data_IF_507646421798
#
_entry.id   IF_507646421798
#
_cell.length_a   1.000
_cell.length_b   1.000
_cell.length_c   1.000
_cell.angle_alpha   90.00
_cell.angle_beta   90.00
_cell.angle_gamma   90.00
#
_symmetry.space_group_name_H-M   'P 1'
#
loop_
_entity.id
_entity.type
_entity.pdbx_description
1 polymer ?
#
# COMPACT_ATOMS: atom_id res chain seq x y z
N UNK A 1 6.55 -40.40 11.84
CA UNK A 1 6.62 -39.51 13.05
C UNK A 1 6.29 -38.04 12.00
N UNK A 2 5.24 -37.20 12.05
CA UNK A 2 4.64 -36.58 11.54
C UNK A 2 4.57 -35.15 12.92
N UNK A 3 5.92 -34.39 12.61
CA UNK A 3 5.77 -32.64 13.22
C UNK A 3 5.02 -32.41 13.00
N UNK A 4 4.47 -31.54 13.47
CA UNK A 4 3.55 -30.09 13.48
C UNK A 4 4.32 -29.51 12.85
N UNK A 5 4.32 -28.82 11.85
CA UNK A 5 4.78 -27.71 11.30
C UNK A 5 3.75 -26.11 12.06
N UNK A 6 4.63 -25.50 13.30
CA UNK A 6 4.06 -24.51 14.27
C UNK A 6 4.20 -23.21 13.32
N UNK A 7 3.35 -22.58 12.06
CA UNK A 7 3.02 -21.54 11.82
C UNK A 7 3.28 -20.57 12.66
N UNK A 8 4.31 -19.71 12.66
CA UNK A 8 4.16 -18.24 13.46
C UNK A 8 3.48 -17.42 12.67
N UNK A 9 2.61 -17.00 12.49
CA UNK A 9 2.56 -15.22 12.13
C UNK A 9 2.60 -14.49 13.35
N UNK A 10 4.35 -13.84 13.14
CA UNK A 10 4.20 -12.27 13.94
C UNK A 10 4.02 -11.26 12.80
N UNK A 11 3.13 -10.68 12.75
CA UNK A 11 2.90 -8.82 12.53
C UNK A 11 3.25 -8.46 13.45
N UNK A 12 3.93 -7.58 12.25
CA UNK A 12 4.92 -6.23 13.01
C UNK A 12 4.33 -5.21 12.76
N UNK A 13 3.55 -4.56 13.25
CA UNK A 13 2.90 -3.03 12.74
C UNK A 13 4.11 -2.29 13.10
N UNK A 14 4.79 -1.63 11.84
CA UNK A 14 5.59 -0.63 12.01
C UNK A 14 5.01 0.98 11.46
N UNK A 15 4.80 1.81 12.27
CA UNK A 15 4.33 3.00 11.61
C UNK A 15 5.55 3.71 11.21
N UNK A 16 5.79 3.53 9.81
CA UNK A 16 6.75 4.11 8.76
C UNK A 16 5.80 5.45 8.16
N UNK A 17 6.25 6.52 8.76
CA UNK A 17 6.48 7.55 7.88
C UNK A 17 7.03 8.23 6.82
N UNK A 18 7.36 7.82 5.90
CA UNK A 18 8.06 8.88 4.69
C UNK A 18 6.75 10.27 3.74
N UNK A 19 7.72 11.05 4.05
CA UNK A 19 7.73 12.29 3.77
C UNK A 19 6.44 12.63 3.28
N UNK A 20 5.20 13.18 3.49
CA UNK A 20 4.13 14.61 3.34
C UNK A 20 3.72 14.66 4.11
N UNK A 21 3.54 15.22 5.39
CA UNK A 21 2.89 15.76 6.34
C UNK A 21 1.97 16.67 5.57
N UNK A 22 0.88 16.93 5.36
CA UNK A 22 -0.24 17.70 5.26
C UNK A 22 -1.24 17.04 6.34
N UNK A 23 -1.99 18.23 6.60
CA UNK A 23 -3.73 18.10 7.57
C UNK A 23 -4.34 16.78 7.19
N UNK A 24 -4.30 16.89 5.61
CA UNK A 24 -4.99 15.42 5.15
C UNK A 24 -4.80 14.53 4.72
N UNK A 25 -3.28 14.53 4.28
CA UNK A 25 -2.42 13.30 3.76
C UNK A 25 -1.54 12.81 5.36
N UNK A 26 -1.77 12.71 6.14
CA UNK A 26 -0.39 12.10 7.34
C UNK A 26 0.98 11.56 6.76
N UNK A 27 0.76 10.77 5.59
CA UNK A 27 1.74 9.77 4.78
C UNK A 27 1.43 8.19 4.33
N UNK A 28 2.23 7.64 4.17
CA UNK A 28 2.32 6.45 4.07
C UNK A 28 3.01 5.73 4.80
N UNK A 29 1.94 4.53 5.60
CA UNK A 29 2.42 3.69 6.72
C UNK A 29 2.38 2.08 6.25
N UNK A 30 3.47 1.50 6.45
CA UNK A 30 3.14 0.15 5.81
C UNK A 30 2.90 -1.11 6.95
N UNK A 31 2.63 -2.13 7.20
CA UNK A 31 2.92 -3.15 8.15
C UNK A 31 2.94 -4.55 7.16
N UNK A 32 3.99 -5.31 7.91
CA UNK A 32 4.89 -6.38 7.38
C UNK A 32 4.29 -7.37 8.24
N UNK A 33 4.56 -8.56 7.48
CA UNK A 33 4.06 -10.16 8.14
C UNK A 33 4.58 -11.22 7.43
N UNK A 34 5.82 -11.60 8.16
CA UNK A 34 6.30 -13.17 7.58
C UNK A 34 5.27 -14.27 7.27
N UNK A 35 5.11 -14.38 6.32
CA UNK A 35 4.13 -15.97 5.96
C UNK A 35 4.97 -17.22 4.99
N UNK A 36 4.05 -18.12 4.63
CA UNK A 36 4.89 -19.59 4.36
C UNK A 36 4.95 -18.95 2.90
N UNK A 37 4.77 -17.68 2.00
CA UNK A 37 4.94 -17.48 1.00
C UNK A 37 6.22 -16.38 0.39
N UNK A 38 6.39 -15.79 1.69
CA UNK A 38 7.64 -14.70 1.70
C UNK A 38 7.09 -13.53 2.69
N UNK A 39 7.28 -12.00 2.38
CA UNK A 39 7.11 -10.98 3.24
C UNK A 39 5.85 -10.44 2.91
N UNK A 40 5.32 -10.55 3.03
CA UNK A 40 3.72 -9.47 2.94
C UNK A 40 3.72 -8.28 3.28
N UNK A 41 3.45 -7.02 2.73
CA UNK A 41 3.45 -5.68 2.83
C UNK A 41 2.00 -5.35 2.75
N UNK A 42 1.39 -4.50 3.85
CA UNK A 42 0.37 -3.73 3.37
C UNK A 42 0.35 -2.13 3.52
N UNK A 43 0.74 -1.48 2.24
CA UNK A 43 0.44 -0.54 2.12
C UNK A 43 -0.79 0.42 2.18
N UNK A 44 -0.83 1.40 2.89
CA UNK A 44 -1.24 2.20 3.85
C UNK A 44 -1.59 3.80 3.38
N UNK A 45 -2.12 4.42 2.80
CA UNK A 45 -2.64 6.04 3.22
C UNK A 45 -2.88 6.53 4.69
N UNK A 46 -2.16 6.97 5.42
CA UNK A 46 -2.44 7.58 6.96
C UNK A 46 -2.97 8.55 6.61
N UNK A 47 -4.31 9.31 6.85
CA UNK A 47 -5.52 10.29 6.86
C UNK A 47 -6.26 10.57 8.10
N UNK A 48 -6.74 11.92 7.95
CA UNK A 48 -7.54 11.97 9.30
C UNK A 48 -9.30 11.47 9.74
N UNK A 49 -9.81 11.20 10.65
CA UNK A 49 -10.92 10.48 10.86
C UNK A 49 -11.77 11.51 10.10
N UNK A 50 -12.40 10.29 9.39
CA UNK A 50 -13.78 10.79 8.55
C UNK A 50 -13.14 10.77 7.06
N UNK A 51 -11.68 11.28 6.92
CA UNK A 51 -11.03 11.51 5.23
C UNK A 51 -11.68 10.32 4.39
N UNK A 52 -11.68 10.56 3.34
CA UNK A 52 -11.34 9.52 2.21
C UNK A 52 -9.98 9.72 1.30
N UNK A 53 -9.54 8.20 0.83
CA UNK A 53 -9.40 8.21 -0.31
C UNK A 53 -9.73 7.37 -1.39
N UNK A 54 -9.60 8.33 -2.70
CA UNK A 54 -10.51 7.89 -3.66
C UNK A 54 -10.09 7.10 -4.89
N UNK A 55 -9.14 7.48 -5.06
CA UNK A 55 -8.17 7.06 -6.47
C UNK A 55 -6.30 7.16 -5.78
N UNK A 56 -5.63 6.12 -6.84
CA UNK A 56 -4.33 6.32 -6.83
C UNK A 56 -4.06 6.57 -8.11
N UNK A 57 -3.15 7.09 -8.91
CA UNK A 57 -3.39 7.64 -10.56
C UNK A 57 -2.07 7.88 -10.94
N UNK A 58 -1.23 7.79 -12.42
CA UNK A 58 -0.25 8.35 -12.81
C UNK A 58 -0.74 8.73 -14.00
N UNK A 59 -0.04 10.41 -14.37
CA UNK A 59 -0.05 10.89 -15.38
C UNK A 59 1.08 10.59 -16.09
N UNK A 60 1.18 11.93 -17.51
CA UNK A 60 2.56 11.89 -18.23
C UNK A 60 3.14 13.30 -17.49
N UNK A 61 2.42 14.01 -16.48
CA UNK A 61 4.06 14.77 -15.38
C UNK A 61 4.51 13.54 -14.50
N UNK A 62 3.41 12.96 -13.77
CA UNK A 62 4.00 12.07 -12.09
C UNK A 62 3.87 11.03 -12.52
N UNK A 63 4.79 9.78 -12.98
CA UNK A 63 4.02 8.32 -13.45
C UNK A 63 4.09 7.42 -12.22
N UNK A 64 3.04 7.34 -12.07
CA UNK A 64 2.57 5.76 -11.00
C UNK A 64 3.74 4.71 -10.95
N UNK A 65 4.46 4.29 -10.10
CA UNK A 65 5.45 3.45 -9.61
C UNK A 65 5.02 2.64 -8.59
N UNK A 66 5.08 1.08 -8.65
CA UNK A 66 5.11 0.47 -7.84
C UNK A 66 5.89 -0.63 -7.86
N UNK A 67 7.03 -1.28 -7.10
CA UNK A 67 7.65 -2.45 -7.56
C UNK A 67 8.50 -2.92 -6.34
N UNK A 68 9.43 -4.51 -6.39
CA UNK A 68 10.05 -4.83 -5.54
C UNK A 68 11.38 -5.43 -6.25
N UNK A 69 12.42 -5.85 -5.47
CA UNK A 69 13.01 -6.69 -6.06
C UNK A 69 13.38 -7.40 -7.02
N UNK A 70 12.92 -8.30 -6.53
CA UNK A 70 12.61 -9.88 -7.74
C UNK A 70 11.25 -10.63 -8.29
N UNK A 71 10.51 -9.27 -8.07
CA UNK A 71 8.53 -9.12 -9.01
C UNK A 71 7.97 -9.39 -7.57
N UNK A 72 6.41 -9.92 -7.44
CA UNK A 72 5.44 -9.97 -6.80
C UNK A 72 4.94 -11.52 -7.15
N UNK A 73 4.41 -12.09 -5.85
CA UNK A 73 4.20 -13.17 -5.28
C UNK A 73 2.21 -12.88 -6.17
N UNK A 74 2.42 -14.26 -7.30
CA UNK A 74 1.15 -14.07 -7.86
C UNK A 74 0.10 -15.96 -7.37
N UNK A 75 -1.47 -15.37 -7.78
CA UNK A 75 -1.53 -16.59 -7.00
C UNK A 75 -3.00 -16.81 -8.43
N UNK A 76 -3.28 -18.04 -8.82
CA UNK A 76 -3.69 -18.54 -10.55
C UNK A 76 -5.35 -18.42 -9.58
N UNK A 77 -5.59 -18.13 -8.56
CA UNK A 77 -7.24 -17.52 -8.83
C UNK A 77 -7.32 -15.91 -8.15
N UNK A 78 -6.04 -15.46 -8.07
CA UNK A 78 -6.11 -14.21 -7.99
C UNK A 78 -6.19 -13.02 -9.25
N UNK A 79 -6.30 -11.78 -8.94
CA UNK A 79 -5.90 -10.79 -9.56
C UNK A 79 -5.43 -9.38 -9.14
N UNK A 80 -5.46 -8.48 -10.38
CA UNK A 80 -5.04 -7.04 -9.72
C UNK A 80 -6.08 -6.69 -8.12
N UNK A 81 -7.28 -7.22 -8.12
CA UNK A 81 -7.95 -6.53 -7.32
C UNK A 81 -7.98 -7.65 -6.21
N UNK A 82 -8.64 -6.73 -5.04
CA UNK A 82 -8.87 -7.82 -3.17
C UNK A 82 -9.27 -9.18 -3.49
N UNK A 83 -8.74 -10.12 -2.89
CA UNK A 83 -8.99 -11.70 -3.46
C UNK A 83 -10.66 -11.76 -3.08
N UNK A 84 -11.39 -13.27 -3.35
CA UNK A 84 -11.82 -13.34 -2.94
C UNK A 84 -12.17 -14.48 -1.99
N UNK A 85 -12.98 -13.77 -0.54
CA UNK A 85 -12.34 -14.65 0.63
C UNK A 85 -13.34 -15.64 0.26
N UNK A 86 -14.45 -16.07 0.27
CA UNK A 86 -14.74 -17.64 -0.74
C UNK A 86 -14.05 -18.51 -0.52
N UNK A 87 -12.88 -18.03 -1.36
CA UNK A 87 -11.81 -18.86 -1.83
C UNK A 87 -10.52 -19.18 -0.84
N UNK A 88 -10.77 -18.45 0.03
CA UNK A 88 -9.75 -18.99 1.14
C UNK A 88 -9.82 -20.06 2.14
N UNK A 89 -10.92 -20.78 2.02
CA UNK A 89 -11.22 -22.34 2.51
C UNK A 89 -10.23 -23.22 1.86
N UNK A 90 -10.64 -23.04 0.28
CA UNK A 90 -10.08 -24.03 -0.66
C UNK A 90 -8.22 -23.57 -1.19
N UNK A 91 -8.01 -22.25 -1.08
CA UNK A 91 -7.03 -22.25 -1.67
C UNK A 91 -6.30 -21.08 -0.37
N UNK A 92 -5.65 -20.96 0.51
CA UNK A 92 -5.40 -20.83 1.69
C UNK A 92 -4.08 -19.50 0.98
N UNK A 93 -3.19 -19.91 0.20
CA UNK A 93 -2.32 -19.69 -0.42
C UNK A 93 -2.63 -17.87 -1.11
N UNK A 94 -4.06 -18.19 -1.33
CA UNK A 94 -4.63 -16.63 -2.53
C UNK A 94 -5.04 -15.88 -1.30
N UNK A 95 -4.41 -15.18 0.01
CA UNK A 95 -4.89 -14.74 0.91
C UNK A 95 -3.07 -13.87 0.77
N UNK A 96 -2.54 -14.30 0.80
CA UNK A 96 -0.99 -13.73 -0.45
C UNK A 96 -0.75 -13.39 -1.50
N UNK A 97 -1.80 -13.45 -2.34
CA UNK A 97 -1.88 -12.29 -3.47
C UNK A 97 -1.32 -11.06 -3.50
N UNK A 98 -0.81 -10.86 -4.47
CA UNK A 98 -0.29 -9.38 -4.60
C UNK A 98 -1.59 -8.49 -5.15
N UNK A 99 -1.97 -7.59 -5.01
CA UNK A 99 -3.05 -6.48 -5.39
C UNK A 99 -3.30 -5.06 -4.62
N UNK A 100 -3.98 -4.23 -5.55
CA UNK A 100 -4.04 -3.15 -5.54
C UNK A 100 -6.00 -3.40 -5.16
N UNK A 101 -5.83 -2.17 -4.27
CA UNK A 101 -7.20 -1.99 -3.51
C UNK A 101 -7.22 -0.71 -3.11
N UNK A 102 -9.04 0.47 -2.54
CA UNK A 102 -8.67 1.45 -1.80
C UNK A 102 -9.73 0.99 -0.78
N UNK A 103 -8.83 0.36 0.52
CA UNK A 103 -9.80 -0.03 1.65
C UNK A 103 -10.18 -1.20 1.84
N UNK A 104 -10.36 -2.38 1.38
CA UNK A 104 -10.33 -3.58 1.69
C UNK A 104 -9.16 -4.18 0.87
N UNK A 105 -9.09 -6.02 1.93
CA UNK A 105 -8.64 -6.55 1.82
C UNK A 105 -8.83 -7.96 1.25
N UNK A 106 -10.22 -7.54 0.76
CA UNK A 106 -11.13 -9.28 0.20
C UNK A 106 -12.40 -8.50 -0.93
N UNK A 107 -12.68 -8.95 -1.64
CA UNK A 107 -13.69 -8.68 -3.11
C UNK A 107 -14.55 -8.56 -2.22
N UNK A 108 -15.07 -8.89 -0.99
CA UNK A 108 -16.15 -8.18 0.12
C UNK A 108 -16.90 -6.49 -0.40
N UNK A 109 -17.60 -6.30 -0.45
CA UNK A 109 -18.12 -4.84 -0.78
C UNK A 109 -17.59 -4.10 -2.37
N UNK A 110 -16.19 -4.66 -2.46
CA UNK A 110 -15.81 -4.08 -3.32
C UNK A 110 -16.37 -3.56 -4.42
N UNK A 111 -16.44 -2.04 -4.50
CA UNK A 111 -16.78 -1.46 -6.21
C UNK A 111 -15.18 -0.40 -6.72
N UNK A 112 -14.00 -1.35 -6.49
CA UNK A 112 -12.97 -0.86 -7.13
C UNK A 112 -13.49 -0.14 -8.84
N UNK A 113 -13.08 0.54 -9.19
CA UNK A 113 -12.88 0.42 -10.93
C UNK A 113 -11.21 1.36 -10.99
N UNK A 114 -10.81 0.85 -11.96
CA UNK A 114 -9.80 1.14 -13.26
C UNK A 114 -9.70 1.36 -14.45
N UNK A 115 -8.63 1.98 -14.94
CA UNK A 115 -8.55 2.20 -16.48
C UNK A 115 -7.00 2.57 -16.63
N UNK A 116 -6.83 2.44 -17.84
CA UNK A 116 -5.35 2.60 -18.14
C UNK A 116 -4.11 2.15 -17.59
N UNK A 117 -4.80 1.24 -16.56
CA UNK A 117 -3.05 0.39 -16.03
C UNK A 117 -3.16 -1.11 -17.00
N UNK A 118 -1.89 -1.33 -17.25
CA UNK A 118 -1.72 -2.50 -17.90
C UNK A 118 -1.25 -3.70 -16.96
N UNK A 119 -2.37 -4.19 -16.59
CA UNK A 119 -2.29 -5.43 -15.25
C UNK A 119 -1.39 -6.87 -15.97
N UNK A 120 -1.52 -6.67 -17.22
CA UNK A 120 -0.71 -7.83 -17.91
C UNK A 120 0.31 -8.56 -17.39
N UNK A 121 1.42 -7.17 -17.28
CA UNK A 121 2.90 -7.50 -16.25
C UNK A 121 2.88 -7.95 -14.93
N UNK A 122 1.50 -7.00 -14.30
CA UNK A 122 1.78 -7.80 -12.58
C UNK A 122 0.92 -8.69 -12.64
N UNK A 123 0.17 -9.07 -13.17
CA UNK A 123 -0.18 -10.71 -13.13
C UNK A 123 1.04 -11.73 -13.13
N UNK A 124 1.77 -11.66 -14.54
CA UNK A 124 2.42 -12.54 -14.53
C UNK A 124 1.84 -13.55 -15.08
N UNK A 125 2.99 -14.53 -15.70
CA UNK A 125 2.84 -15.62 -15.95
C UNK A 125 2.78 -16.89 -14.89
N UNK A 126 1.12 -16.97 -13.83
CA UNK A 126 1.23 -17.72 -13.09
C UNK A 126 0.89 -19.49 -13.13
N UNK A 127 1.29 -19.52 -14.63
CA UNK A 127 1.29 -21.33 -15.02
C UNK A 127 2.81 -21.96 -15.05
N UNK A 128 3.62 -20.85 -14.97
CA UNK A 128 5.19 -21.18 -14.84
C UNK A 128 5.45 -21.95 -13.41
N UNK A 129 5.07 -22.25 -12.76
CA UNK A 129 5.51 -22.89 -11.52
C UNK A 129 6.28 -21.79 -10.80
N UNK A 130 7.10 -20.64 -11.27
CA UNK A 130 7.81 -19.71 -10.34
C UNK A 130 6.44 -18.99 -9.65
N UNK A 131 6.42 -18.40 -8.37
CA UNK A 131 5.30 -17.92 -7.55
C UNK A 131 5.82 -16.26 -7.60
N UNK A 132 6.96 -16.01 -8.06
CA UNK A 132 6.86 -14.69 -7.90
C UNK A 132 7.25 -13.68 -9.49
N UNK A 133 6.17 -14.11 -10.12
CA UNK A 133 5.76 -13.73 -11.58
C UNK A 133 5.64 -12.67 -11.67
N UNK A 134 4.74 -12.01 -11.06
CA UNK A 134 4.16 -10.63 -11.38
C UNK A 134 5.25 -9.30 -11.39
N UNK A 135 5.46 -8.57 -12.44
CA UNK A 135 6.45 -7.62 -12.12
C UNK A 135 6.03 -6.12 -11.82
N UNK A 136 6.53 -5.00 -12.19
CA UNK A 136 6.42 -3.82 -11.81
C UNK A 136 5.08 -3.30 -12.14
N UNK A 137 4.36 -2.04 -11.39
CA UNK A 137 3.22 -1.75 -11.46
C UNK A 137 3.43 -0.11 -12.13
N UNK A 138 3.62 0.23 -13.44
CA UNK A 138 4.07 1.44 -13.62
C UNK A 138 3.01 1.83 -14.89
N UNK A 139 2.53 2.89 -14.79
CA UNK A 139 1.57 3.63 -15.79
C UNK A 139 1.67 5.56 -15.63
N UNK A 140 1.54 6.13 -16.83
CA UNK A 140 1.63 7.16 -16.54
C UNK A 140 0.24 7.81 -17.72
N UNK A 141 -0.94 6.88 -17.69
CA UNK A 141 -1.93 7.98 -17.94
C UNK A 141 -2.84 6.65 -17.77
N UNK A 142 -2.82 5.96 -16.03
CA UNK A 142 -3.93 4.88 -15.61
C UNK A 142 -3.79 5.17 -14.28
N UNK A 143 -5.46 4.78 -13.43
CA UNK A 143 -5.83 5.18 -12.27
C UNK A 143 -6.76 3.85 -11.99
N UNK A 144 -6.61 3.95 -10.94
CA UNK A 144 -7.16 2.74 -9.37
C UNK A 144 -8.43 3.63 -8.74
N UNK A 145 -9.74 3.62 -8.70
CA UNK A 145 -10.34 4.59 -8.28
C UNK A 145 -11.69 4.26 -7.63
N UNK A 146 -11.94 4.46 -6.32
CA UNK A 146 -13.80 4.03 -5.85
C UNK A 146 -14.19 5.41 -6.20
N UNK A 147 -15.89 5.07 -5.76
CA UNK A 147 -16.45 6.94 -6.25
C UNK A 147 -16.64 6.75 -4.52
N UNK A 148 -16.65 8.20 -3.95
CA UNK A 148 -17.22 8.77 -2.74
C UNK A 148 -18.36 8.67 -1.96
N UNK A 149 -19.03 7.94 -2.49
CA UNK A 149 -20.62 7.33 -2.12
C UNK A 149 -19.90 5.85 -1.74
N UNK A 150 -18.98 4.81 -1.60
CA UNK A 150 -18.77 3.62 -1.43
C UNK A 150 -17.91 3.63 -0.09
N UNK A 151 -18.58 3.12 0.61
CA UNK A 151 -17.81 3.01 2.00
C UNK A 151 -16.67 2.64 1.96
N UNK A 152 -16.00 1.55 1.16
CA UNK A 152 -14.28 1.30 0.94
C UNK A 152 -13.49 2.44 0.95
N UNK A 153 -13.99 3.88 0.69
CA UNK A 153 -12.98 5.01 0.71
C UNK A 153 -12.96 5.77 1.50
N UNK A 154 -13.42 5.70 2.58
CA UNK A 154 -13.51 6.06 3.91
C UNK A 154 -12.10 5.10 4.93
N UNK A 155 -11.46 5.94 5.65
CA UNK A 155 -10.27 5.33 6.63
C UNK A 155 -11.08 4.48 7.71
N UNK A 156 -10.30 3.45 8.10
CA UNK A 156 -10.22 2.38 9.14
C UNK A 156 -8.93 2.70 10.00
N UNK A 157 -9.44 3.06 11.20
CA UNK A 157 -8.08 3.97 12.30
C UNK A 157 -7.20 3.90 12.01
N UNK A 158 -7.42 5.42 11.12
CA UNK A 158 -6.84 6.54 10.59
C UNK A 158 -6.25 6.28 9.38
N UNK A 159 -6.66 5.04 8.39
CA UNK A 159 -5.50 4.54 7.79
C UNK A 159 -6.24 3.72 6.37
N UNK A 160 -6.24 3.82 4.87
CA UNK A 160 -6.81 3.85 4.12
C UNK A 160 -5.81 2.12 3.41
N UNK A 161 -6.45 0.97 3.16
CA UNK A 161 -5.17 -0.06 2.50
C UNK A 161 -5.42 0.49 0.67
N UNK A 162 -4.19 0.49 0.15
CA UNK A 162 -3.88 1.11 -1.13
C UNK A 162 -3.29 -0.41 -2.05
N UNK A 163 -2.77 -1.40 -1.59
CA UNK A 163 -2.44 -2.67 -1.40
C UNK A 163 -2.09 -3.39 -0.89
N UNK A 164 -1.86 -4.84 -0.97
CA UNK A 164 -1.06 -5.74 -0.45
C UNK A 164 -0.03 -6.46 -1.38
N UNK A 165 1.74 -6.67 -1.39
CA UNK A 165 2.36 -7.06 -2.12
C UNK A 165 3.21 -7.69 -0.70
N UNK A 166 3.05 -9.08 -1.97
CA UNK A 166 3.89 -10.22 -1.01
C UNK A 166 5.22 -10.61 -2.08
N UNK A 167 6.22 -10.31 -1.52
CA UNK A 167 7.67 -10.74 -2.17
C UNK A 167 8.91 -11.76 -1.40
N UNK A 168 9.64 -12.49 -2.32
CA UNK A 168 10.58 -13.17 -1.67
C UNK A 168 11.31 -12.45 -0.44
N UNK A 169 11.52 -13.49 0.71
CA UNK A 169 12.26 -13.10 1.90
C UNK A 169 13.56 -12.70 1.84
N UNK A 170 13.27 -11.04 2.10
CA UNK A 170 14.25 -10.33 2.19
C UNK A 170 14.30 -9.17 1.16
N UNK A 171 13.47 -9.43 0.09
CA UNK A 171 13.43 -8.21 -0.29
C UNK A 171 12.35 -7.60 0.09
N UNK A 172 11.86 -6.03 -0.73
CA UNK A 172 11.13 -4.98 -0.32
C UNK A 172 10.37 -4.24 -1.64
N UNK A 173 9.24 -2.95 -0.82
CA UNK A 173 7.85 -3.11 -2.07
C UNK A 173 8.69 -1.17 -1.96
N UNK A 174 8.46 -0.98 -3.13
CA UNK A 174 8.80 0.57 -3.21
C UNK A 174 7.89 1.20 -4.14
N UNK A 175 8.16 2.88 -4.36
CA UNK A 175 7.17 3.37 -5.17
C UNK A 175 7.05 5.03 -4.88
N UNK A 176 6.60 5.32 -6.31
CA UNK A 176 6.20 6.76 -6.34
C UNK A 176 4.79 6.87 -6.69
N UNK A 177 3.66 7.26 -5.94
CA UNK A 177 2.15 7.44 -6.26
C UNK A 177 1.73 8.47 -6.44
N UNK A 178 0.93 9.24 -7.21
CA UNK A 178 -0.18 10.42 -6.65
C UNK A 178 -1.16 10.05 -6.34
N UNK A 179 -1.95 10.55 -5.42
CA UNK A 179 -3.29 10.03 -4.72
C UNK A 179 -4.10 11.31 -4.34
N UNK A 180 -5.68 10.86 -4.42
CA UNK A 180 -6.24 11.78 -4.59
C UNK A 180 -7.24 11.44 -3.34
N UNK A 181 -7.91 12.24 -2.66
CA UNK A 181 -9.11 12.06 -1.26
C UNK A 181 -9.83 13.04 -1.38
N UNK A 182 -11.02 13.44 -0.10
CA UNK A 182 -11.52 13.94 0.18
C UNK A 182 -11.47 14.03 1.93
N UNK A 183 -11.81 15.57 2.35
CA UNK A 183 -11.80 15.48 3.79
C UNK A 183 -12.92 15.09 4.34
N UNK A 184 -13.04 15.20 5.68
CA UNK A 184 -14.52 15.03 6.22
C UNK A 184 -15.37 16.16 5.81
N UNK A 185 -14.64 17.57 5.57
CA UNK A 185 -15.84 18.57 5.24
C UNK A 185 -15.81 18.82 4.14
N UNK A 186 -15.54 17.67 2.72
CA UNK A 186 -15.73 17.29 1.52
C UNK A 186 -15.11 17.95 1.00
N UNK A 187 -14.29 18.97 1.11
CA UNK A 187 -13.35 19.48 0.18
C UNK A 187 -12.07 18.37 0.08
N UNK A 188 -11.48 18.36 -1.77
CA UNK A 188 -11.19 17.84 -1.97
C UNK A 188 -9.00 17.62 -1.64
N UNK A 189 -8.27 16.87 -1.83
CA UNK A 189 -7.04 17.32 -1.74
C UNK A 189 -6.58 16.14 -2.98
N UNK A 190 -4.99 16.30 -3.17
CA UNK A 190 -4.27 15.45 -4.09
C UNK A 190 -2.84 15.77 -3.79
N UNK A 191 -2.46 14.54 -3.62
CA UNK A 191 -0.57 14.75 -3.60
C UNK A 191 -0.41 14.06 -4.51
N UNK A 192 1.19 14.26 -5.00
CA UNK A 192 2.11 13.87 -6.24
C UNK A 192 3.16 13.44 -5.96
N UNK A 193 3.57 12.57 -6.46
CA UNK A 193 4.97 12.23 -6.37
C UNK A 193 5.10 12.05 -4.64
N UNK A 194 4.43 10.78 -4.41
CA UNK A 194 4.40 10.47 -2.88
C UNK A 194 4.97 9.10 -2.89
N UNK A 195 6.29 8.85 -2.10
CA UNK A 195 7.37 7.80 -2.39
C UNK A 195 6.83 7.25 -0.69
N UNK A 196 7.38 5.67 -1.11
CA UNK A 196 7.01 4.33 0.07
C UNK A 196 8.52 3.65 -0.28
N UNK A 197 8.79 3.12 0.60
CA UNK A 197 10.04 2.49 0.54
C UNK A 197 9.73 1.08 1.70
N UNK A 198 10.00 0.22 1.66
CA UNK A 198 9.52 -1.00 2.74
C UNK A 198 10.92 -1.40 4.03
N UNK A 199 11.85 -1.20 2.86
CA UNK A 199 13.44 -1.29 3.57
C UNK A 199 14.02 0.09 4.33
N UNK A 200 13.05 1.11 4.49
CA UNK A 200 13.57 2.28 4.82
C UNK A 200 12.84 2.17 6.30
N UNK A 201 13.45 1.74 7.79
CA UNK A 201 13.05 1.78 8.59
C UNK A 201 13.26 3.13 9.37
N UNK A 202 13.12 4.44 9.64
CA UNK A 202 13.36 5.55 10.38
C UNK A 202 13.46 5.46 11.69
N UNK A 203 15.02 5.51 11.92
CA UNK A 203 15.64 4.78 12.96
C UNK A 203 14.16 5.64 14.20
N UNK A 204 13.88 5.47 15.20
CA UNK A 204 13.41 5.82 16.55
C UNK A 204 13.55 7.41 16.57
N UNK A 205 14.43 7.99 16.38
CA UNK A 205 14.92 9.13 16.47
C UNK A 205 15.08 10.37 15.77
N UNK A 206 13.97 10.15 14.91
CA UNK A 206 14.20 11.16 13.62
C UNK A 206 13.09 12.20 14.14
N UNK A 207 11.96 11.91 14.79
CA UNK A 207 10.95 12.92 15.00
C UNK A 207 11.38 13.87 16.13
N UNK A 208 11.98 13.28 17.07
CA UNK A 208 12.83 13.85 18.39
C UNK A 208 13.48 14.53 18.09
N UNK A 209 14.27 14.98 16.90
CA UNK A 209 15.28 16.55 16.59
C UNK A 209 15.17 16.71 15.88
N UNK A 210 13.70 16.67 15.25
CA UNK A 210 13.19 18.04 14.24
C UNK A 210 12.55 18.88 15.73
N UNK A 211 11.93 18.19 16.79
CA UNK A 211 11.23 19.30 17.70
C UNK A 211 12.07 20.00 18.46
N UNK A 212 13.34 19.69 18.77
CA UNK A 212 14.09 20.68 19.03
C UNK A 212 15.04 21.35 18.59
N UNK A 213 15.50 21.54 17.25
CA UNK A 213 15.86 22.52 16.36
C UNK A 213 14.87 23.67 16.01
N UNK A 214 13.92 24.22 16.74
CA UNK A 214 13.41 25.14 16.73
C UNK A 214 13.38 26.61 17.62
N UNK A 215 14.40 26.10 18.73
CA UNK A 215 14.66 27.09 19.90
C UNK A 215 15.54 27.66 19.96
N UNK A 216 16.27 28.54 18.82
CA UNK A 216 17.41 29.37 19.17
C UNK A 216 16.88 30.97 18.25
N UNK A 217 16.24 31.81 18.51
CA UNK A 217 15.73 32.96 18.05
C UNK A 217 16.60 33.60 19.09
N UNK A 218 18.00 34.22 18.55
CA UNK A 218 19.01 35.23 19.20
C UNK A 218 18.07 36.96 18.98
N UNK A 219 17.56 37.11 20.18
CA UNK A 219 17.57 38.27 20.91
C UNK A 219 18.27 39.58 20.22
N UNK A 220 18.22 40.92 19.21
CA UNK A 220 18.94 41.42 18.75
C UNK A 220 18.79 42.65 19.84
N UNK A 221 19.47 43.11 20.82
CA UNK A 221 19.23 44.32 21.33
C UNK A 221 19.78 45.57 20.43
N UNK A 222 19.00 46.45 20.40
CA UNK A 222 19.15 48.36 20.03
C UNK A 222 20.32 48.74 20.67
#
# INVERSE_FOLDING_TARGET
MNKPILTITAAVSSLFAVSTASADLQGISIDESLTAYGTTFSVFASVEEGDQVDAIFGDSVDTLTIGSDNGFYQNMFGSHKAPSEALFGFFPSLRYDSFVTIGLDTDAGNAMLDIGVDWTIFEGDVISGSHYDGANIETNNGSWFATPDDAQVFEVDGRVLLGQFTVEFGDHVYGEINIQGKNADLSNWQYRGVTFDSAIVPAPGAIALLGLAGVCARRRRK
#
